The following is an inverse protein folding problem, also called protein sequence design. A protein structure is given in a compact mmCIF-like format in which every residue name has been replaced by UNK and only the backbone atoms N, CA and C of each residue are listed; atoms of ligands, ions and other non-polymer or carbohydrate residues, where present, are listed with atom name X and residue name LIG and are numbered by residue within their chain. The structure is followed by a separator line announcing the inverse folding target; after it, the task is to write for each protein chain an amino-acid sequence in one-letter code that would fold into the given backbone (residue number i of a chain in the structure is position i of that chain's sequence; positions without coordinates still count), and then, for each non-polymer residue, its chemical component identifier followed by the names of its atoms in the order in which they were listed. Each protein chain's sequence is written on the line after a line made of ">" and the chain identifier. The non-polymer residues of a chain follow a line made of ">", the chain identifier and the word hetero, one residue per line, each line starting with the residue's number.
data_IF_792872011015
#
_entry.id   IF_792872011015
#
_cell.length_a   1.000
_cell.length_b   1.000
_cell.length_c   1.000
_cell.angle_alpha   90.00
_cell.angle_beta   90.00
_cell.angle_gamma   90.00
#
_symmetry.space_group_name_H-M   'P 1'
#
loop_
_entity.id
_entity.type
_entity.pdbx_description
1 polymer ?
#
# COMPACT_ATOMS: atom_id res chain seq x y z
N UNK A 1 -27.13 20.09 -1.83
CA UNK A 1 -26.93 19.01 -2.96
C UNK A 1 -28.09 19.31 -4.08
N UNK A 2 -27.90 19.65 -5.34
CA UNK A 2 -29.10 19.78 -6.06
C UNK A 2 -29.48 19.07 -7.41
N UNK A 3 -28.23 18.44 -7.49
CA UNK A 3 -27.66 17.05 -8.51
C UNK A 3 -27.01 16.14 -8.31
N UNK A 4 -27.04 15.06 -8.81
CA UNK A 4 -26.61 13.85 -8.27
C UNK A 4 -25.16 14.33 -8.29
N UNK A 5 -24.62 13.48 -7.36
CA UNK A 5 -23.03 13.18 -7.46
C UNK A 5 -22.84 11.80 -7.54
N UNK A 6 -22.22 11.26 -8.77
CA UNK A 6 -21.54 9.58 -8.71
C UNK A 6 -20.58 9.58 -8.11
N UNK A 7 -19.86 8.60 -7.61
CA UNK A 7 -18.72 7.98 -7.16
C UNK A 7 -18.04 7.10 -7.81
N UNK A 8 -17.03 6.98 -8.95
CA UNK A 8 -16.60 5.87 -9.69
C UNK A 8 -15.55 5.09 -8.42
N UNK A 9 -15.53 4.08 -7.95
CA UNK A 9 -14.76 3.40 -7.29
C UNK A 9 -14.23 2.63 -7.91
N UNK A 10 -12.50 2.65 -7.42
CA UNK A 10 -11.41 1.81 -7.85
C UNK A 10 -11.60 0.48 -7.24
N UNK A 11 -11.84 -0.74 -7.78
CA UNK A 11 -12.39 -1.54 -7.37
C UNK A 11 -10.91 -3.01 -6.71
N UNK A 12 -9.91 -2.14 -6.93
CA UNK A 12 -8.49 -3.24 -7.34
C UNK A 12 -7.24 -2.37 -6.21
N UNK A 13 -6.78 -3.26 -5.11
CA UNK A 13 -5.59 -3.76 -4.76
C UNK A 13 -5.50 -2.78 -3.29
N UNK A 14 -4.74 -1.80 -2.60
CA UNK A 14 -4.97 -0.85 -2.10
C UNK A 14 -5.02 -1.58 -0.52
N UNK A 15 -5.89 -1.15 0.55
CA UNK A 15 -6.08 -1.99 1.58
C UNK A 15 -6.64 -3.11 2.09
N UNK A 16 -7.49 -3.48 0.59
CA UNK A 16 -8.44 -4.78 0.42
C UNK A 16 -7.81 -5.68 0.07
N UNK A 17 -6.29 -5.46 -0.19
CA UNK A 17 -5.62 -6.37 -0.30
C UNK A 17 -4.06 -6.56 0.05
N UNK A 18 -4.22 -5.50 1.00
CA UNK A 18 -3.14 -5.53 1.70
C UNK A 18 -2.09 -6.68 2.76
N UNK A 19 -1.03 -6.97 3.13
CA UNK A 19 -0.69 -7.58 4.16
C UNK A 19 -0.34 -6.95 5.45
N UNK A 20 -0.60 -7.15 6.84
CA UNK A 20 -0.27 -6.62 7.78
C UNK A 20 0.49 -7.31 8.64
N UNK A 21 0.52 -7.09 9.73
CA UNK A 21 1.58 -8.00 11.05
C UNK A 21 1.57 -7.30 12.24
N UNK A 22 1.33 -7.74 13.35
CA UNK A 22 2.30 -7.11 14.70
C UNK A 22 3.36 -7.54 14.87
N UNK A 23 3.91 -6.47 14.83
CA UNK A 23 5.82 -6.17 15.70
C UNK A 23 5.57 -5.96 17.12
N UNK A 24 6.53 -6.89 17.85
CA UNK A 24 6.57 -7.61 18.94
C UNK A 24 7.16 -6.22 20.32
N UNK A 25 8.05 -5.36 19.33
CA UNK A 25 8.50 -4.51 20.48
C UNK A 25 9.31 -3.45 19.19
N UNK A 26 10.11 -2.68 20.20
CA UNK A 26 10.75 -1.60 19.60
C UNK A 26 11.93 -2.31 18.15
N UNK A 27 11.58 -1.61 17.53
CA UNK A 27 12.70 -2.19 15.65
C UNK A 27 12.43 -0.73 14.82
N UNK A 28 12.93 -1.10 13.69
CA UNK A 28 12.90 -0.08 12.73
C UNK A 28 11.91 -1.24 11.60
N UNK A 29 11.16 -0.22 10.86
CA UNK A 29 9.99 -0.84 9.86
C UNK A 29 10.45 -0.26 8.62
N UNK A 30 11.01 -1.45 7.79
CA UNK A 30 11.17 -1.23 6.09
C UNK A 30 10.39 -1.56 5.30
N UNK A 31 10.02 -0.92 3.93
CA UNK A 31 9.41 -1.29 2.58
C UNK A 31 10.41 -1.80 1.99
N UNK A 32 10.71 -2.56 0.78
CA UNK A 32 11.15 -3.37 0.51
C UNK A 32 10.82 -3.62 -0.66
N UNK A 33 11.44 -3.64 -1.85
CA UNK A 33 11.05 -4.08 -3.51
C UNK A 33 12.01 -5.13 -3.90
N UNK A 34 11.57 -5.85 -4.71
CA UNK A 34 13.06 -7.24 -5.10
C UNK A 34 12.49 -7.25 -6.14
N UNK A 35 13.03 -6.87 -7.24
CA UNK A 35 13.08 -7.07 -9.03
C UNK A 35 13.78 -7.94 -9.82
N UNK A 36 12.95 -8.77 -10.14
CA UNK A 36 13.66 -9.98 -11.07
C UNK A 36 15.25 -9.36 -11.53
N UNK A 37 15.17 -8.45 -12.09
CA UNK A 37 16.71 -7.67 -12.61
C UNK A 37 17.58 -7.60 -12.14
N UNK A 38 17.01 -7.74 -10.53
CA UNK A 38 17.90 -7.44 -9.27
C UNK A 38 17.87 -5.95 -8.70
N UNK A 39 17.28 -5.11 -9.07
CA UNK A 39 17.24 -4.02 -8.78
C UNK A 39 16.36 -4.01 -6.96
N UNK A 40 17.32 -3.59 -6.08
CA UNK A 40 16.28 -3.49 -4.80
C UNK A 40 15.92 -1.72 -4.76
N UNK A 41 15.08 -1.80 -4.05
CA UNK A 41 14.63 -0.25 -3.53
C UNK A 41 14.20 -0.99 -2.09
N UNK A 42 14.55 -0.07 -1.34
CA UNK A 42 14.16 -0.01 0.25
C UNK A 42 14.03 1.69 1.09
N UNK A 43 13.22 1.42 1.66
CA UNK A 43 12.84 2.82 2.03
C UNK A 43 12.92 2.68 3.96
N UNK A 44 12.77 3.49 4.78
CA UNK A 44 12.79 3.68 6.30
C UNK A 44 10.94 4.13 6.09
N UNK A 45 10.26 3.06 6.73
CA UNK A 45 9.17 4.01 7.18
C UNK A 45 9.06 4.60 8.65
N UNK A 46 9.46 4.00 9.75
CA UNK A 46 9.28 4.39 10.89
C UNK A 46 9.89 3.54 11.65
N UNK A 47 10.93 4.04 12.53
CA UNK A 47 11.80 3.95 14.00
C UNK A 47 10.71 3.59 15.19
N UNK A 48 10.04 2.55 15.29
CA UNK A 48 9.17 1.99 16.41
C UNK A 48 9.57 2.33 17.70
N UNK A 49 9.35 2.78 18.48
CA UNK A 49 9.53 2.66 20.02
C UNK A 49 9.22 1.70 21.10
N UNK A 50 8.21 1.14 20.28
CA UNK A 50 7.65 -0.12 21.29
C UNK A 50 7.00 -0.84 20.14
N UNK A 51 6.30 -2.26 20.22
CA UNK A 51 5.22 -3.03 19.88
C UNK A 51 3.97 -1.97 18.90
N UNK A 52 3.82 -2.50 18.25
CA UNK A 52 2.52 -2.10 17.19
C UNK A 52 2.31 -3.29 16.24
N UNK A 53 1.41 -1.97 15.04
CA UNK A 53 1.03 -2.87 13.93
C UNK A 53 1.44 -1.98 12.92
N UNK A 54 1.86 -3.25 11.61
CA UNK A 54 2.02 -2.35 10.43
C UNK A 54 1.69 -2.86 8.71
N UNK A 55 1.16 -2.27 7.70
CA UNK A 55 0.24 -2.67 6.71
C UNK A 55 0.91 -1.91 5.55
N UNK A 56 1.02 -3.13 4.21
CA UNK A 56 1.85 -2.65 3.28
C UNK A 56 0.26 -2.98 2.53
N UNK A 57 0.51 -1.61 1.71
CA UNK A 57 -0.76 -2.02 0.19
C UNK A 57 -0.07 -1.53 -1.07
N UNK A 58 -0.56 -2.14 -2.20
CA UNK A 58 -0.39 -1.59 -3.59
C UNK A 58 -1.27 -1.69 -4.61
N UNK A 59 -0.79 -1.48 -5.33
CA UNK A 59 -1.62 -0.97 -6.49
C UNK A 59 -0.77 -1.57 -7.97
N UNK A 60 -1.28 -1.57 -9.36
CA UNK A 60 -0.72 -1.68 -10.45
C UNK A 60 -1.28 -0.78 -11.21
N UNK A 61 -0.11 -0.15 -11.82
CA UNK A 61 -0.37 0.74 -12.67
C UNK A 61 -0.90 0.74 -14.28
N UNK A 62 -1.33 -0.72 -14.66
CA UNK A 62 -2.59 -0.97 -15.41
C UNK A 62 -3.70 -1.04 -14.64
N UNK A 63 -4.42 -1.12 -13.49
CA UNK A 63 -5.24 -1.27 -13.07
C UNK A 63 -5.92 0.05 -12.91
N UNK A 64 -4.86 1.11 -12.41
CA UNK A 64 -5.31 2.55 -11.99
C UNK A 64 -5.49 3.37 -14.09
N UNK A 65 -4.64 2.82 -14.59
CA UNK A 65 -5.10 3.40 -15.71
C UNK A 65 -6.11 3.23 -16.31
N UNK A 66 -7.02 1.69 -16.28
CA UNK A 66 -7.87 1.20 -17.05
C UNK A 66 -9.30 1.63 -15.90
N UNK A 67 -8.60 2.44 -14.75
CA UNK A 67 -10.03 2.91 -13.70
C UNK A 67 -9.95 4.34 -14.50
N UNK A 68 -9.02 4.74 -14.80
CA UNK A 68 -8.93 5.96 -15.39
C UNK A 68 -10.03 6.50 -16.18
N UNK A 69 -9.96 5.64 -17.45
CA UNK A 69 -10.66 5.53 -18.49
C UNK A 69 -11.85 5.01 -18.39
N UNK A 70 -12.41 4.39 -17.38
CA UNK A 70 -13.63 3.75 -16.93
C UNK A 70 -15.03 4.85 -17.26
#
# INVERSE_FOLDING_TARGET
>A
WTKPIIVGRHAFGDQYRATDFRFPGKGKLTIKFVGEDGQVIEHDVFDAPAAGVAMAMYNLDESIREFARA
#
